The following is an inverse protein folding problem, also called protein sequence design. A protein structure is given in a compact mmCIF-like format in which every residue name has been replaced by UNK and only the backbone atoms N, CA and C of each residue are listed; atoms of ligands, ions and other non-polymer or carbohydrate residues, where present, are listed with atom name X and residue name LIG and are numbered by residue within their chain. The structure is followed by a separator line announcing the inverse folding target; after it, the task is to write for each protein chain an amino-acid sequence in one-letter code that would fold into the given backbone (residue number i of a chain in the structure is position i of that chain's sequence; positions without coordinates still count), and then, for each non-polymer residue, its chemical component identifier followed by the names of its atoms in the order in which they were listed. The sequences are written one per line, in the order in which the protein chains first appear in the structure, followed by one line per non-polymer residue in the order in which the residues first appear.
data_IF_413361672773
#
_entry.id   IF_413361672773
#
_cell.length_a   1.000
_cell.length_b   1.000
_cell.length_c   1.000
_cell.angle_alpha   90.00
_cell.angle_beta   90.00
_cell.angle_gamma   90.00
#
_symmetry.space_group_name_H-M   'P 1'
#
loop_
_entity.id
_entity.type
_entity.pdbx_description
1 polymer ?
#
# COMPACT_ATOMS: atom_id res chain seq x y z
N UNK A 1 -54.98 19.06 26.83
CA UNK A 1 -54.61 17.80 26.59
C UNK A 1 -54.34 17.43 25.51
N UNK A 2 -54.61 18.17 24.41
CA UNK A 2 -54.38 17.81 22.48
C UNK A 2 -52.93 17.93 22.15
N UNK A 3 -51.91 19.28 22.94
CA UNK A 3 -50.67 19.21 22.46
C UNK A 3 -49.91 17.63 22.97
N UNK A 4 -49.94 17.24 24.12
CA UNK A 4 -49.10 15.89 23.78
C UNK A 4 -48.99 14.93 23.33
N UNK A 5 -50.10 15.05 22.28
CA UNK A 5 -50.67 14.16 21.07
C UNK A 5 -49.51 14.21 19.82
N UNK A 6 -49.05 15.50 19.53
CA UNK A 6 -48.66 16.10 18.07
C UNK A 6 -46.94 15.31 18.59
N UNK A 7 -46.77 15.52 19.77
CA UNK A 7 -45.00 14.31 20.01
C UNK A 7 -44.92 13.08 19.78
N UNK A 8 -45.68 12.88 19.84
CA UNK A 8 -45.67 11.22 19.74
C UNK A 8 -45.45 10.74 18.51
N UNK A 9 -46.35 11.08 17.70
CA UNK A 9 -46.13 11.29 16.41
C UNK A 9 -45.17 10.87 14.97
N UNK A 10 -44.18 11.87 15.68
CA UNK A 10 -42.97 11.58 14.53
C UNK A 10 -41.79 10.48 15.23
N UNK A 11 -42.25 10.19 16.12
CA UNK A 11 -41.62 9.06 16.99
C UNK A 11 -41.95 7.70 16.65
N UNK A 12 -43.10 7.59 16.34
CA UNK A 12 -43.56 6.51 16.05
C UNK A 12 -43.37 5.83 14.46
N UNK A 13 -43.72 7.03 13.69
CA UNK A 13 -43.35 7.24 12.42
C UNK A 13 -41.52 6.41 11.82
N UNK A 14 -41.24 7.09 13.00
CA UNK A 14 -39.60 7.12 13.16
C UNK A 14 -39.16 5.32 13.43
N UNK A 15 -40.09 4.95 14.30
CA UNK A 15 -39.96 3.36 14.63
C UNK A 15 -40.56 2.60 12.98
N UNK A 16 -41.11 2.86 12.69
CA UNK A 16 -41.86 2.23 11.78
C UNK A 16 -40.85 2.04 10.01
N UNK A 17 -40.17 2.45 10.39
CA UNK A 17 -39.20 2.98 9.20
C UNK A 17 -38.55 2.27 8.76
N UNK A 18 -37.93 1.18 9.55
CA UNK A 18 -37.32 0.02 9.30
C UNK A 18 -38.25 -1.58 9.10
N UNK A 19 -39.25 -1.42 9.36
CA UNK A 19 -40.32 -2.02 8.33
C UNK A 19 -40.87 -1.85 7.11
N UNK A 20 -40.80 -0.89 6.83
CA UNK A 20 -40.71 -0.19 5.04
C UNK A 20 -39.97 -0.71 4.11
N UNK A 21 -38.81 -1.23 4.81
CA UNK A 21 -37.36 -1.03 4.06
C UNK A 21 -36.77 -2.61 4.00
N UNK A 22 -37.45 -3.36 4.51
CA UNK A 22 -36.90 -4.70 4.25
C UNK A 22 -37.25 -5.03 3.05
N UNK A 23 -37.51 -4.03 1.87
CA UNK A 23 -36.82 -4.27 0.75
C UNK A 23 -35.50 -4.98 0.54
N UNK A 24 -35.19 -6.60 0.17
CA UNK A 24 -33.87 -6.91 0.36
C UNK A 24 -33.45 -6.39 -1.16
N UNK A 25 -32.50 -4.90 -1.08
CA UNK A 25 -31.27 -5.13 -2.15
C UNK A 25 -30.79 -6.22 -1.98
N UNK A 26 -31.40 -6.93 -3.11
CA UNK A 26 -30.12 -8.25 -3.61
C UNK A 26 -29.24 -6.98 -4.13
N UNK A 27 -28.30 -6.62 -3.69
CA UNK A 27 -26.85 -6.65 -4.22
C UNK A 27 -26.51 -8.01 -5.25
N UNK A 28 -27.04 -7.97 -6.51
CA UNK A 28 -26.64 -9.26 -7.34
C UNK A 28 -24.96 -8.50 -7.83
N UNK A 29 -24.23 -9.16 -6.93
CA UNK A 29 -22.56 -9.50 -7.19
C UNK A 29 -22.23 -9.80 -6.22
N UNK A 30 -21.77 -10.62 -5.87
CA UNK A 30 -21.12 -10.77 -4.82
C UNK A 30 -19.56 -10.40 -4.88
N UNK A 31 -19.22 -9.53 -3.70
CA UNK A 31 -17.82 -9.07 -3.65
C UNK A 31 -16.75 -10.05 -4.41
N UNK A 32 -17.36 -11.07 -4.08
CA UNK A 32 -16.23 -11.95 -4.49
C UNK A 32 -15.98 -12.84 -6.05
N UNK A 33 -17.22 -12.20 -6.84
CA UNK A 33 -17.80 -12.04 -8.33
C UNK A 33 -16.68 -11.14 -9.01
N UNK A 34 -16.89 -10.06 -8.25
CA UNK A 34 -16.28 -8.69 -8.91
C UNK A 34 -14.71 -8.68 -8.64
N UNK A 35 -14.15 -9.27 -7.30
CA UNK A 35 -12.96 -9.76 -7.42
C UNK A 35 -12.17 -10.58 -8.21
N UNK A 36 -13.02 -11.54 -8.84
CA UNK A 36 -12.64 -12.73 -9.56
C UNK A 36 -12.42 -12.17 -10.76
N UNK A 37 -13.62 -11.46 -11.20
CA UNK A 37 -13.32 -10.45 -12.80
C UNK A 37 -12.17 -10.00 -12.47
N UNK A 38 -12.08 -9.42 -11.77
CA UNK A 38 -10.74 -7.89 -11.78
C UNK A 38 -9.24 -8.84 -11.53
N UNK A 39 -9.27 -10.03 -11.36
CA UNK A 39 -8.22 -10.86 -11.43
C UNK A 39 -7.78 -11.07 -12.78
N UNK A 40 -9.37 -11.64 -13.16
CA UNK A 40 -8.51 -11.90 -14.87
C UNK A 40 -8.50 -10.82 -16.08
N UNK A 41 -8.45 -9.68 -15.36
CA UNK A 41 -8.44 -8.19 -16.20
C UNK A 41 -6.84 -7.74 -16.17
N UNK A 42 -6.13 -8.37 -15.37
CA UNK A 42 -4.58 -7.76 -15.44
C UNK A 42 -3.54 -9.05 -15.28
N UNK A 43 -2.95 -8.26 -16.91
CA UNK A 43 -1.79 -9.11 -17.40
C UNK A 43 -1.08 -9.79 -15.77
N UNK A 44 -0.46 -11.01 -16.18
CA UNK A 44 0.81 -11.65 -15.00
C UNK A 44 1.60 -10.63 -16.09
N UNK A 45 2.86 -10.20 -14.84
CA UNK A 45 4.36 -9.64 -15.13
C UNK A 45 5.41 -10.82 -16.01
N UNK A 46 5.59 -10.38 -16.76
CA UNK A 46 5.89 -11.18 -18.06
C UNK A 46 7.76 -11.07 -18.32
N UNK A 47 8.00 -9.71 -17.32
CA UNK A 47 9.46 -9.06 -18.00
C UNK A 47 10.40 -9.89 -16.84
N UNK A 48 11.53 -9.77 -16.42
CA UNK A 48 12.67 -10.34 -15.75
C UNK A 48 12.00 -10.19 -14.17
N UNK A 49 12.65 -11.11 -13.65
CA UNK A 49 12.45 -11.18 -11.84
C UNK A 49 13.76 -9.86 -11.00
N UNK A 50 14.32 -9.66 -11.67
CA UNK A 50 15.13 -8.17 -11.18
C UNK A 50 15.86 -7.44 -12.46
N UNK A 51 16.24 -6.45 -11.75
CA UNK A 51 16.57 -4.90 -12.81
C UNK A 51 17.70 -4.56 -12.27
N UNK A 52 19.04 -4.40 -13.09
CA UNK A 52 20.15 -3.69 -12.65
C UNK A 52 20.10 -2.10 -12.34
N UNK A 53 18.86 -1.52 -13.27
CA UNK A 53 19.15 0.49 -12.72
C UNK A 53 17.85 -0.05 -11.20
N UNK A 54 17.30 -0.66 -10.69
CA UNK A 54 16.59 -0.42 -9.84
C UNK A 54 17.26 -1.69 -8.52
N UNK A 55 18.40 -2.18 -8.61
CA UNK A 55 19.60 -3.02 -8.20
C UNK A 55 20.03 -1.58 -7.89
N UNK A 56 20.58 -0.83 -8.39
CA UNK A 56 21.59 0.21 -8.02
C UNK A 56 20.59 1.69 -7.15
N UNK A 57 19.78 1.59 -7.51
CA UNK A 57 18.85 2.75 -6.83
C UNK A 57 18.47 2.10 -5.59
N UNK A 58 18.50 0.86 -4.95
CA UNK A 58 18.13 0.14 -4.04
C UNK A 58 19.86 0.62 -2.67
N UNK A 59 20.58 -0.32 -3.88
CA UNK A 59 22.14 0.52 -3.31
C UNK A 59 22.23 2.03 -2.94
N UNK A 60 22.05 2.90 -3.62
CA UNK A 60 22.46 4.36 -3.35
C UNK A 60 21.21 4.86 -2.60
N UNK A 61 20.39 4.25 -2.44
CA UNK A 61 18.93 4.59 -1.11
C UNK A 61 19.60 3.93 -0.10
N UNK A 62 20.26 3.00 0.23
CA UNK A 62 20.69 2.18 1.54
C UNK A 62 21.86 2.95 1.84
N UNK A 63 22.51 3.83 1.03
CA UNK A 63 23.73 4.63 1.02
C UNK A 63 23.70 5.67 1.45
N UNK A 64 22.27 6.58 0.98
CA UNK A 64 21.76 7.83 1.23
C UNK A 64 21.04 7.42 2.81
N UNK A 65 19.93 6.94 3.34
CA UNK A 65 19.45 6.61 4.69
C UNK A 65 20.65 6.15 5.84
N UNK A 66 21.29 5.46 5.42
CA UNK A 66 22.40 5.15 6.03
C UNK A 66 23.73 6.66 6.55
N UNK A 67 23.69 7.60 5.44
CA UNK A 67 24.29 8.60 5.48
C UNK A 67 23.42 9.67 6.32
N UNK A 68 22.02 9.89 6.43
CA UNK A 68 21.47 10.45 6.72
C UNK A 68 21.17 9.88 8.76
N UNK A 69 21.79 9.10 8.77
CA UNK A 69 21.74 8.30 10.30
C UNK A 69 20.54 7.54 10.56
N UNK A 70 19.52 7.23 9.51
CA UNK A 70 18.52 6.34 9.60
C UNK A 70 18.90 4.88 9.82
N UNK A 71 17.98 3.99 11.11
CA UNK A 71 19.17 3.01 11.49
C UNK A 71 18.35 1.88 10.71
N UNK A 72 18.40 1.76 9.26
CA UNK A 72 17.94 0.44 8.42
C UNK A 72 18.96 -0.66 8.95
N UNK A 73 18.35 -2.07 8.99
CA UNK A 73 19.22 -3.13 8.46
C UNK A 73 20.25 -3.16 7.70
N UNK A 74 21.63 -3.66 8.42
CA UNK A 74 23.04 -4.08 7.55
C UNK A 74 22.72 -5.20 6.50
N UNK A 75 21.79 -5.96 6.87
CA UNK A 75 21.48 -7.32 5.98
C UNK A 75 20.09 -7.59 5.32
N UNK A 76 20.10 -6.66 4.04
CA UNK A 76 18.68 -6.27 3.12
C UNK A 76 19.68 -6.75 2.03
N UNK A 77 18.88 -7.69 1.51
CA UNK A 77 19.29 -8.33 0.17
C UNK A 77 19.67 -6.88 -1.14
N UNK A 78 20.45 -7.45 -1.70
CA UNK A 78 21.22 -6.63 -2.79
C UNK A 78 20.38 -6.06 -4.20
N UNK A 79 19.19 -7.45 -4.16
CA UNK A 79 18.74 -7.74 -5.16
C UNK A 79 17.04 -7.46 -4.96
N UNK A 80 16.49 -6.28 -5.66
CA UNK A 80 15.06 -6.51 -5.62
C UNK A 80 14.59 -7.71 -6.57
N UNK A 81 13.28 -8.21 -5.59
CA UNK A 81 12.97 -9.01 -6.63
C UNK A 81 10.89 -8.07 -7.10
N UNK A 82 11.04 -8.30 -8.79
CA UNK A 82 10.23 -7.99 -9.43
C UNK A 82 9.11 -8.91 -9.57
N UNK A 83 7.84 -8.71 -9.17
CA UNK A 83 7.08 -9.36 -9.11
C UNK A 83 5.65 -8.89 -9.65
N UNK A 84 4.65 -9.89 -10.25
CA UNK A 84 3.28 -9.28 -10.79
C UNK A 84 2.36 -8.63 -9.72
N UNK A 85 2.74 -8.08 -9.05
CA UNK A 85 1.95 -7.60 -7.96
C UNK A 85 1.38 -6.16 -8.04
N UNK A 86 -0.33 -6.10 -8.44
CA UNK A 86 -0.77 -5.40 -8.82
C UNK A 86 -1.71 -4.21 -7.72
N UNK A 87 -1.37 -4.77 -6.14
CA UNK A 87 -2.07 -4.57 -5.27
C UNK A 87 -1.35 -3.05 -3.83
N UNK A 88 0.16 -3.61 -4.91
CA UNK A 88 1.11 -2.63 -3.86
C UNK A 88 2.44 -2.20 -4.97
N UNK A 89 3.28 -0.97 -4.60
CA UNK A 89 4.15 -1.01 -5.29
C UNK A 89 5.61 -1.49 -5.13
N UNK A 90 5.88 -1.75 -3.68
CA UNK A 90 6.63 -2.10 -2.98
C UNK A 90 6.24 -2.90 -1.42
N UNK A 91 7.23 -3.88 -1.28
CA UNK A 91 6.62 -4.68 -0.08
C UNK A 91 8.19 -4.87 0.53
N UNK A 92 8.57 -4.75 1.45
CA UNK A 92 9.53 -5.10 2.15
C UNK A 92 9.24 -6.48 3.12
N UNK A 93 10.41 -7.24 2.97
CA UNK A 93 9.49 -8.70 3.12
C UNK A 93 10.95 -9.08 4.31
N UNK A 94 10.48 -9.59 5.30
CA UNK A 94 11.38 -9.76 6.19
C UNK A 94 11.87 -11.56 5.91
N UNK A 95 12.90 -12.37 6.56
CA UNK A 95 12.89 -13.70 6.28
C UNK A 95 12.54 -14.59 6.92
N UNK A 96 11.82 -15.49 6.19
CA UNK A 96 10.96 -16.49 6.27
C UNK A 96 9.35 -15.65 6.11
N UNK A 97 9.17 -14.76 5.58
CA UNK A 97 7.84 -13.88 5.34
C UNK A 97 7.61 -15.19 4.43
N UNK A 98 7.99 -15.28 3.23
CA UNK A 98 7.68 -15.68 1.76
C UNK A 98 8.51 -17.01 1.83
N UNK A 99 8.36 -17.51 0.50
CA UNK A 99 9.07 -18.37 -0.45
C UNK A 99 10.44 -18.61 -0.53
N UNK A 100 10.95 -17.37 -0.12
CA UNK A 100 12.64 -16.69 -0.91
C UNK A 100 13.08 -17.49 0.20
N UNK A 101 13.75 -18.54 -0.25
CA UNK A 101 15.44 -18.50 0.46
C UNK A 101 16.54 -17.08 0.49
N UNK A 102 16.51 -16.76 1.45
CA UNK A 102 17.74 -15.26 1.15
C UNK A 102 18.31 -16.18 2.80
N UNK A 103 19.61 -15.52 3.03
CA UNK A 103 20.79 -15.66 3.78
C UNK A 103 20.40 -14.19 4.72
N UNK A 104 19.85 -12.84 3.88
CA UNK A 104 19.69 -11.82 4.22
C UNK A 104 18.17 -11.75 4.89
N UNK A 105 17.68 -10.77 6.21
CA UNK A 105 17.34 -10.57 7.21
C UNK A 105 15.82 -9.57 6.24
N UNK A 106 16.00 -8.92 5.72
CA UNK A 106 15.09 -8.69 5.01
C UNK A 106 15.93 -8.45 2.86
N UNK A 107 14.61 -8.85 2.35
CA UNK A 107 14.41 -8.56 0.87
C UNK A 107 13.53 -7.66 0.71
N UNK A 108 13.55 -6.62 -0.97
CA UNK A 108 12.62 -6.03 -1.31
C UNK A 108 11.96 -6.64 -2.69
N UNK A 109 10.65 -6.71 -2.42
CA UNK A 109 10.19 -6.90 -3.90
C UNK A 109 9.35 -5.35 -4.06
N UNK A 110 8.98 -5.09 -5.50
CA UNK A 110 8.71 -4.10 -6.37
C UNK A 110 7.60 -4.73 -7.30
N UNK A 111 6.27 -4.03 -7.78
CA UNK A 111 6.16 -4.77 -9.05
C UNK A 111 6.59 -4.02 -10.06
N UNK A 112 6.52 -4.89 -11.04
CA UNK A 112 7.26 -4.89 -12.39
C UNK A 112 6.39 -3.90 -12.97
N UNK A 113 5.03 -4.03 -12.53
CA UNK A 113 4.29 -2.48 -13.37
C UNK A 113 4.92 -1.38 -13.01
N UNK A 114 5.70 -1.03 -12.18
CA UNK A 114 5.97 0.41 -11.18
C UNK A 114 7.29 0.80 -12.35
N UNK A 115 8.03 -0.21 -13.22
CA UNK A 115 9.70 0.47 -13.50
C UNK A 115 8.92 0.88 -14.64
N UNK A 116 7.75 1.40 -15.43
CA UNK A 116 7.74 2.55 -16.25
C UNK A 116 7.64 3.68 -15.49
N UNK A 117 7.11 4.09 -14.24
CA UNK A 117 7.23 4.81 -13.16
C UNK A 117 8.22 5.80 -13.45
N UNK A 118 8.27 6.91 -12.75
CA UNK A 118 9.70 8.06 -12.88
C UNK A 118 10.45 7.55 -12.00
N UNK A 119 12.06 8.31 -11.93
CA UNK A 119 12.95 7.99 -11.21
C UNK A 119 12.67 8.01 -9.57
N UNK A 120 12.41 9.47 -9.42
CA UNK A 120 11.61 9.63 -8.21
C UNK A 120 10.34 9.03 -7.42
N UNK A 121 9.54 8.30 -8.11
CA UNK A 121 8.78 7.69 -7.64
C UNK A 121 9.25 6.17 -7.44
N UNK A 122 9.85 6.10 -8.21
CA UNK A 122 10.71 4.27 -7.99
C UNK A 122 11.56 4.51 -6.25
N UNK A 123 12.54 5.67 -6.43
CA UNK A 123 13.03 6.01 -5.07
C UNK A 123 12.30 6.29 -4.49
N UNK A 124 11.15 6.68 -4.15
CA UNK A 124 9.80 7.03 -3.20
C UNK A 124 9.36 5.70 -2.52
N UNK A 125 9.17 4.89 -3.28
CA UNK A 125 9.07 3.04 -3.09
C UNK A 125 10.02 2.46 -2.47
N UNK A 126 11.28 2.42 -2.89
CA UNK A 126 12.40 2.39 -2.58
C UNK A 126 12.50 2.58 -1.20
N UNK A 127 12.63 3.91 -0.58
CA UNK A 127 12.95 4.58 0.34
C UNK A 127 11.76 4.09 1.23
N UNK A 128 10.27 4.39 1.53
CA UNK A 128 9.40 3.46 1.77
C UNK A 128 9.73 2.24 2.46
N UNK A 129 10.44 1.51 1.34
CA UNK A 129 10.38 -0.06 1.91
C UNK A 129 11.87 -0.58 2.73
N UNK A 130 12.66 0.50 2.81
CA UNK A 130 13.90 0.35 3.43
C UNK A 130 13.52 0.88 4.80
N UNK A 131 12.61 1.80 5.39
CA UNK A 131 11.97 2.39 6.51
C UNK A 131 11.63 1.20 6.88
N UNK A 132 10.55 0.11 6.79
CA UNK A 132 10.48 -1.21 6.98
C UNK A 132 11.72 -1.70 7.79
N UNK A 133 12.57 -1.55 7.43
CA UNK A 133 13.90 -2.22 7.99
C UNK A 133 14.17 -1.76 9.52
N UNK A 134 13.90 -0.55 9.25
CA UNK A 134 14.53 -0.15 10.91
C UNK A 134 13.55 -0.87 12.49
N UNK A 135 14.48 -0.96 13.67
CA UNK A 135 13.45 -1.41 14.84
C UNK A 135 12.67 -0.85 14.73
N UNK A 136 11.31 -2.02 15.01
CA UNK A 136 10.11 -1.16 15.43
C UNK A 136 9.06 -0.84 13.97
N UNK A 137 9.57 -0.97 12.66
CA UNK A 137 9.89 -0.02 11.32
C UNK A 137 8.12 -1.46 10.75
N UNK A 138 8.47 -2.34 11.08
CA UNK A 138 7.29 -3.36 10.16
C UNK A 138 6.23 -2.63 9.46
N UNK A 139 5.50 -1.99 10.61
CA UNK A 139 4.04 -1.38 10.06
C UNK A 139 4.26 0.07 10.18
N UNK A 140 3.26 0.73 9.64
CA UNK A 140 3.10 1.77 8.83
C UNK A 140 2.93 2.60 10.87
N UNK A 141 3.28 2.38 11.48
CA UNK A 141 3.22 2.89 12.75
C UNK A 141 4.53 3.80 13.77
N UNK A 142 4.21 4.01 14.38
CA UNK A 142 5.35 4.63 15.56
C UNK A 142 6.58 5.04 15.01
N UNK A 143 7.61 4.26 15.08
CA UNK A 143 9.41 4.31 14.35
C UNK A 143 9.09 4.87 12.89
N UNK A 144 8.16 3.70 12.37
CA UNK A 144 8.19 4.01 10.17
C UNK A 144 7.88 5.26 10.17
N UNK A 145 6.60 6.37 10.92
CA UNK A 145 6.05 7.75 10.82
C UNK A 145 7.38 8.34 11.23
N UNK A 146 7.81 8.09 12.24
CA UNK A 146 8.93 9.12 13.24
C UNK A 146 10.01 9.09 11.58
N UNK A 147 10.50 7.95 11.18
CA UNK A 147 11.28 7.99 9.90
C UNK A 147 11.02 8.49 8.69
N UNK A 148 9.74 8.04 8.29
CA UNK A 148 9.46 8.46 6.99
C UNK A 148 9.28 10.35 7.49
N UNK A 149 8.95 10.86 8.38
CA UNK A 149 8.81 12.27 8.08
C UNK A 149 10.03 12.81 8.06
N UNK A 150 10.98 11.99 8.72
CA UNK A 150 12.42 12.73 8.86
C UNK A 150 13.28 12.92 7.89
N UNK A 151 13.22 11.70 7.33
CA UNK A 151 13.70 11.46 5.61
C UNK A 151 12.90 12.38 4.91
N UNK A 152 11.39 12.36 4.73
CA UNK A 152 10.77 13.48 4.05
C UNK A 152 11.73 15.14 3.93
N UNK A 153 11.84 15.30 5.40
CA UNK A 153 12.06 16.52 5.61
C UNK A 153 13.38 16.93 5.40
N UNK A 154 14.57 15.99 5.34
CA UNK A 154 15.94 16.07 5.05
C UNK A 154 16.51 15.84 3.25
N UNK A 155 15.20 15.21 2.39
CA UNK A 155 15.88 15.21 1.43
C UNK A 155 14.39 15.70 0.30
N UNK A 156 13.60 16.01 0.49
CA UNK A 156 12.29 16.44 -0.24
C UNK A 156 11.72 15.20 -1.11
N UNK A 157 12.04 13.82 -0.45
CA UNK A 157 11.40 12.71 -0.56
C UNK A 157 9.69 12.61 0.18
N UNK A 158 8.62 12.78 -0.64
CA UNK A 158 7.54 12.09 -0.62
C UNK A 158 6.97 11.13 0.29
N UNK A 159 7.49 10.65 1.54
CA UNK A 159 7.54 9.16 2.00
C UNK A 159 6.09 9.34 2.87
N UNK A 160 4.94 8.72 2.30
CA UNK A 160 3.87 8.58 2.86
C UNK A 160 2.94 6.88 3.21
N UNK A 161 2.02 6.75 3.42
CA UNK A 161 1.91 5.27 3.62
C UNK A 161 1.14 4.98 2.39
N UNK A 162 0.54 5.68 1.63
CA UNK A 162 0.40 5.52 0.60
C UNK A 162 0.92 6.41 -0.78
N UNK A 163 1.29 5.71 -1.34
CA UNK A 163 2.10 6.26 -2.79
C UNK A 163 2.33 7.85 -2.86
N UNK A 164 2.86 8.88 -2.70
CA UNK A 164 2.94 10.41 -2.79
C UNK A 164 3.93 10.71 -4.25
N UNK A 165 3.33 11.55 -4.88
CA UNK A 165 4.41 12.20 -6.30
C UNK A 165 4.10 11.24 -7.91
N UNK A 166 3.22 10.67 -7.65
CA UNK A 166 2.56 9.44 -8.36
C UNK A 166 2.23 10.12 -9.29
N UNK A 167 2.42 9.66 -11.02
CA UNK A 167 1.93 9.85 -11.97
C UNK A 167 0.50 9.70 -12.02
N UNK A 168 -0.45 10.32 -13.08
CA UNK A 168 -1.85 10.54 -13.11
C UNK A 168 -2.48 8.72 -12.70
N UNK A 169 -1.21 8.21 -14.04
CA UNK A 169 -1.56 6.49 -13.79
C UNK A 169 -1.16 5.44 -12.96
N UNK A 170 -0.26 6.15 -11.62
CA UNK A 170 -0.08 5.54 -11.07
C UNK A 170 -1.70 6.07 -10.07
N UNK A 171 -2.44 7.03 -9.84
CA UNK A 171 -3.00 7.55 -8.91
C UNK A 171 -4.47 6.53 -9.65
N UNK A 172 -4.65 6.71 -10.67
CA UNK A 172 -5.51 5.83 -11.32
C UNK A 172 -5.90 4.41 -10.89
N UNK A 173 -4.47 3.51 -10.70
CA UNK A 173 -3.95 2.46 -10.10
C UNK A 173 -4.22 2.31 -8.60
N UNK A 174 -3.92 3.42 -7.88
CA UNK A 174 -4.36 3.36 -6.52
C UNK A 174 -5.51 3.75 -5.99
N UNK A 175 -6.42 4.17 -6.95
CA UNK A 175 -7.59 4.79 -6.96
C UNK A 175 -8.02 3.08 -6.93
N UNK A 176 -8.14 2.20 -7.86
CA UNK A 176 -8.46 0.98 -8.41
C UNK A 176 -8.18 -0.02 -7.16
N UNK A 177 -7.20 0.23 -6.54
CA UNK A 177 -6.64 -0.74 -5.63
C UNK A 177 -7.13 -0.12 -4.08
N UNK A 178 -6.80 0.82 -3.96
CA UNK A 178 -7.13 1.25 -2.72
C UNK A 178 -8.05 1.47 -1.86
N UNK A 179 -9.29 1.31 -2.89
CA UNK A 179 -10.54 0.94 -2.44
C UNK A 179 -10.99 -0.70 -2.11
N UNK A 180 -10.27 -1.50 -2.56
CA UNK A 180 -10.08 -2.86 -2.15
C UNK A 180 -9.71 -3.49 -0.63
N UNK A 181 -8.84 -2.63 -0.28
CA UNK A 181 -8.13 -2.09 1.21
C UNK A 181 -8.67 -1.89 2.64
N UNK A 182 -10.09 -1.14 2.25
CA UNK A 182 -10.60 -0.12 3.18
C UNK A 182 -12.12 -1.10 3.65
N UNK A 183 -12.52 -1.97 2.53
CA UNK A 183 -13.86 -2.88 3.40
C UNK A 183 -13.40 -4.14 3.61
#
# INVERSE_FOLDING_TARGET
MLLKILYLLPLVLLCLLPILFDGKLKVEGSVSDDMERIKHKWPRWKGPKTDERINRMLAESIEHLKGLGVPISNSIAPEVKLTSAHSYYGMCCPKGSRKYCTDYEYYIEISGFTLENTEKSLRNTLIHELIHTVPGGLCHTGEWKKWAKYVSEKTGYIIQHYGGDETAKDQERLRYYGHTKLL
#
